data_IF_975965269502
#
_entry.id   IF_975965269502
#
_cell.length_a   1.000
_cell.length_b   1.000
_cell.length_c   1.000
_cell.angle_alpha   90.00
_cell.angle_beta   90.00
_cell.angle_gamma   90.00
#
_symmetry.space_group_name_H-M   'P 1'
#
loop_
_entity.id
_entity.type
_entity.pdbx_description
1 polymer ?
#
# COMPACT_ATOMS: atom_id res chain seq x y z
N UNK A 1 16.59 27.80 -13.49
CA UNK A 1 16.07 26.57 -15.14
C UNK A 1 15.57 25.71 -13.87
N UNK A 2 14.45 25.13 -14.21
CA UNK A 2 13.53 24.29 -12.96
C UNK A 2 14.76 23.18 -13.47
N UNK A 3 14.40 22.12 -12.21
CA UNK A 3 15.62 20.95 -12.82
C UNK A 3 13.93 20.19 -13.68
N UNK A 4 14.08 19.35 -14.18
CA UNK A 4 12.95 18.44 -14.34
C UNK A 4 12.63 17.26 -13.56
N UNK A 5 11.49 17.66 -13.20
CA UNK A 5 10.49 17.02 -11.95
C UNK A 5 10.91 15.69 -11.92
N UNK A 6 11.32 14.53 -12.78
CA UNK A 6 11.64 13.62 -12.99
C UNK A 6 13.00 13.03 -13.37
N UNK A 7 13.83 11.91 -12.68
CA UNK A 7 15.03 11.65 -13.44
C UNK A 7 14.63 11.08 -14.34
N UNK A 8 14.85 10.71 -15.41
CA UNK A 8 14.66 9.78 -16.13
C UNK A 8 16.19 9.23 -16.65
N UNK A 9 16.22 7.66 -16.83
CA UNK A 9 17.43 6.25 -16.76
C UNK A 9 18.43 6.18 -16.49
N UNK A 10 18.15 7.18 -14.83
CA UNK A 10 19.75 6.84 -14.07
C UNK A 10 18.71 6.86 -12.24
N UNK A 11 18.98 6.23 -11.96
CA UNK A 11 18.43 5.73 -9.97
C UNK A 11 19.09 5.24 -9.33
N UNK A 12 19.43 5.63 -7.91
CA UNK A 12 19.79 4.84 -6.98
C UNK A 12 18.72 3.77 -6.74
N UNK A 13 17.45 3.89 -6.63
CA UNK A 13 16.10 2.24 -6.84
C UNK A 13 16.84 1.17 -7.29
N UNK A 14 17.66 1.87 -9.35
CA UNK A 14 17.74 0.82 -10.01
C UNK A 14 18.59 0.27 -10.47
N UNK A 15 19.72 0.93 -8.95
CA UNK A 15 21.04 0.73 -9.56
C UNK A 15 21.61 0.77 -10.83
N UNK A 16 21.56 2.21 -11.41
CA UNK A 16 21.88 2.90 -12.30
C UNK A 16 22.21 4.22 -12.15
N UNK A 17 23.57 4.87 -13.34
CA UNK A 17 23.91 5.74 -13.34
C UNK A 17 24.41 6.33 -14.58
N UNK A 18 24.29 7.71 -15.54
CA UNK A 18 24.68 7.95 -16.57
C UNK A 18 26.38 8.21 -16.30
N UNK A 19 26.88 8.28 -17.78
CA UNK A 19 28.32 8.70 -17.99
C UNK A 19 28.56 10.33 -17.79
N UNK A 20 27.90 10.73 -18.04
CA UNK A 20 27.54 11.83 -18.02
C UNK A 20 27.03 13.04 -17.08
N UNK A 21 27.02 13.09 -15.82
CA UNK A 21 25.80 13.16 -14.72
C UNK A 21 25.35 14.50 -15.05
N UNK A 22 26.53 15.48 -15.31
CA UNK A 22 26.21 17.10 -15.65
C UNK A 22 26.13 17.10 -16.57
N UNK A 23 25.74 16.53 -17.37
CA UNK A 23 25.55 16.48 -19.10
C UNK A 23 24.48 15.85 -19.93
N UNK A 24 23.12 15.52 -18.93
CA UNK A 24 22.07 14.75 -19.76
C UNK A 24 20.88 15.81 -20.37
N UNK A 25 20.21 14.89 -21.06
CA UNK A 25 19.23 15.41 -21.43
C UNK A 25 17.94 15.17 -20.69
N UNK A 26 17.31 16.14 -20.15
CA UNK A 26 15.83 16.22 -19.29
C UNK A 26 14.97 15.20 -19.57
N UNK A 27 14.52 15.12 -20.99
CA UNK A 27 13.26 14.66 -21.34
C UNK A 27 13.44 12.94 -21.66
N UNK A 28 14.94 12.46 -22.25
CA UNK A 28 15.42 11.13 -22.36
C UNK A 28 16.08 10.94 -20.85
N UNK A 29 16.71 11.63 -20.40
CA UNK A 29 17.76 11.22 -19.12
C UNK A 29 19.05 10.63 -20.06
N UNK A 30 19.14 11.02 -21.45
CA UNK A 30 20.14 10.16 -22.07
C UNK A 30 21.31 11.05 -22.23
N UNK A 31 23.19 10.44 -21.95
CA UNK A 31 23.89 11.56 -21.89
C UNK A 31 24.33 12.22 -23.43
N UNK A 32 23.92 13.86 -23.28
CA UNK A 32 24.33 14.38 -24.27
C UNK A 32 25.49 13.75 -25.62
N UNK A 33 26.29 13.37 -24.87
CA UNK A 33 27.24 12.03 -25.92
C UNK A 33 27.08 10.77 -25.44
N UNK A 34 26.46 10.01 -26.27
CA UNK A 34 26.84 8.35 -25.64
C UNK A 34 27.41 8.11 -26.69
N UNK A 35 28.76 7.29 -26.28
CA UNK A 35 29.96 6.36 -26.95
C UNK A 35 29.61 5.52 -26.91
N UNK A 36 29.99 4.61 -27.73
CA UNK A 36 31.05 3.52 -28.20
C UNK A 36 31.94 3.19 -27.04
N UNK A 37 31.51 1.76 -26.49
CA UNK A 37 32.32 1.12 -25.36
C UNK A 37 32.09 1.66 -24.01
N UNK A 38 30.56 2.84 -23.63
CA UNK A 38 30.13 3.29 -22.21
C UNK A 38 30.08 2.14 -21.47
N UNK A 39 30.79 2.26 -20.22
CA UNK A 39 30.46 0.90 -19.37
C UNK A 39 29.31 1.82 -17.81
N UNK A 40 28.48 3.25 -18.77
CA UNK A 40 27.82 4.19 -18.03
C UNK A 40 26.29 3.16 -17.97
N UNK A 41 26.28 2.31 -17.03
CA UNK A 41 25.00 1.33 -16.44
C UNK A 41 24.16 2.05 -16.24
N UNK A 42 23.58 3.19 -17.36
CA UNK A 42 22.20 3.81 -16.94
C UNK A 42 20.93 2.75 -17.47
N UNK A 43 19.77 3.54 -17.52
CA UNK A 43 18.92 2.59 -17.69
C UNK A 43 18.83 1.91 -18.99
N UNK A 44 18.83 2.57 -19.95
CA UNK A 44 18.87 2.46 -21.38
C UNK A 44 19.91 1.28 -21.61
N UNK A 45 21.35 1.59 -21.30
CA UNK A 45 22.22 0.59 -21.14
C UNK A 45 21.75 -0.86 -20.38
N UNK A 46 21.49 -1.02 -19.26
CA UNK A 46 21.41 -1.81 -18.31
C UNK A 46 20.30 -2.49 -18.73
N UNK A 47 19.28 -2.07 -19.15
CA UNK A 47 17.92 -2.78 -19.73
C UNK A 47 18.11 -3.65 -21.00
N UNK A 48 19.22 -3.16 -21.92
CA UNK A 48 19.05 -3.64 -23.53
C UNK A 48 20.15 -5.47 -22.90
N UNK A 49 20.80 -5.60 -21.68
CA UNK A 49 21.18 -7.00 -21.83
C UNK A 49 20.62 -7.51 -20.17
N UNK A 50 19.65 -6.79 -19.31
CA UNK A 50 19.32 -7.07 -17.85
C UNK A 50 17.94 -6.63 -17.68
N UNK A 51 16.98 -6.18 -18.72
CA UNK A 51 15.89 -5.84 -18.70
C UNK A 51 14.76 -5.82 -17.52
N UNK A 52 14.64 -6.92 -17.33
CA UNK A 52 13.97 -7.43 -16.37
C UNK A 52 14.20 -7.09 -14.69
N UNK A 53 15.38 -6.82 -14.73
CA UNK A 53 16.28 -6.19 -13.39
C UNK A 53 16.20 -4.63 -12.91
N UNK A 54 16.09 -4.19 -14.13
CA UNK A 54 16.16 -2.42 -14.10
C UNK A 54 14.36 -2.37 -14.24
N UNK A 55 13.68 -3.35 -13.96
CA UNK A 55 12.10 -2.54 -13.79
C UNK A 55 12.00 -2.60 -12.56
N UNK A 56 12.28 -2.97 -11.48
CA UNK A 56 12.48 -3.16 -10.01
C UNK A 56 13.28 -2.76 -9.38
N UNK A 57 12.93 -2.00 -8.13
CA UNK A 57 14.15 -1.35 -7.28
C UNK A 57 14.66 -2.55 -6.67
N UNK A 58 15.86 -1.98 -6.35
CA UNK A 58 17.37 -3.17 -5.47
C UNK A 58 17.65 -2.66 -4.55
N UNK A 59 17.89 -3.27 -3.66
CA UNK A 59 17.89 -4.76 -3.24
C UNK A 59 16.95 -4.94 -2.80
N UNK A 60 15.87 -6.09 -3.46
CA UNK A 60 14.80 -6.88 -2.84
C UNK A 60 14.65 -7.58 -1.68
N UNK A 61 13.76 -7.09 -0.97
CA UNK A 61 13.34 -7.64 0.46
C UNK A 61 13.61 -7.29 1.63
N UNK A 62 14.46 -6.07 1.68
CA UNK A 62 15.46 -5.54 3.03
C UNK A 62 14.96 -4.04 2.59
N UNK A 63 14.32 -3.14 1.65
CA UNK A 63 13.60 -2.35 1.66
C UNK A 63 12.82 -1.65 1.54
N UNK A 64 12.00 -0.83 2.05
CA UNK A 64 11.32 -0.14 0.81
C UNK A 64 11.69 1.25 0.34
N UNK A 65 10.48 1.20 -1.17
CA UNK A 65 11.11 2.25 -2.32
C UNK A 65 9.78 3.00 -2.24
N UNK A 66 10.60 4.72 -2.38
CA UNK A 66 9.24 5.50 -2.68
C UNK A 66 9.56 6.57 -4.07
N UNK A 67 9.07 7.08 -4.73
CA UNK A 67 9.07 8.32 -6.05
C UNK A 67 10.49 8.81 -5.75
N UNK A 68 10.84 9.21 -6.77
CA UNK A 68 12.27 10.19 -7.15
C UNK A 68 12.00 11.60 -7.86
N UNK A 69 10.34 11.55 -8.18
CA UNK A 69 9.92 12.55 -8.79
C UNK A 69 9.37 13.62 -8.14
N UNK A 70 9.94 14.68 -7.97
CA UNK A 70 9.37 16.19 -7.37
C UNK A 70 8.32 16.66 -7.68
N UNK A 71 7.06 16.35 -6.76
CA UNK A 71 6.52 16.78 -7.34
C UNK A 71 5.49 18.42 -6.97
N UNK A 72 5.37 18.91 -7.99
CA UNK A 72 5.25 20.63 -8.19
C UNK A 72 4.44 21.60 -6.91
N UNK A 73 4.05 20.08 -6.44
CA UNK A 73 3.33 21.03 -4.64
C UNK A 73 2.80 19.77 -3.77
N UNK A 74 3.26 20.15 -2.70
CA UNK A 74 3.63 19.51 -1.88
C UNK A 74 3.37 20.40 -0.07
N UNK A 75 2.82 19.76 0.78
CA UNK A 75 2.52 20.04 2.10
C UNK A 75 3.70 21.01 2.63
N UNK A 76 4.83 21.25 2.05
CA UNK A 76 6.26 21.78 2.61
C UNK A 76 5.81 23.49 1.90
N UNK A 77 4.80 23.51 0.78
CA UNK A 77 4.34 24.48 0.21
C UNK A 77 3.56 25.54 1.07
N UNK A 78 2.35 24.78 2.04
CA UNK A 78 1.14 25.00 3.07
C UNK A 78 2.09 25.91 4.16
N UNK A 79 1.53 27.03 4.61
CA UNK A 79 1.59 27.56 6.17
C UNK A 79 0.14 27.31 6.95
N UNK A 80 0.88 27.01 8.10
CA UNK A 80 -0.31 27.18 8.82
C UNK A 80 -0.17 27.97 9.86
N UNK A 81 -1.18 29.03 9.51
CA UNK A 81 -1.73 30.70 10.01
C UNK A 81 -2.27 30.38 11.72
N UNK A 82 -1.33 31.23 12.47
CA UNK A 82 -2.01 30.89 14.04
C UNK A 82 -2.19 32.29 14.12
N UNK A 83 -3.17 32.33 14.84
CA UNK A 83 -4.10 33.87 15.42
C UNK A 83 -3.36 34.09 17.15
N UNK A 84 -3.70 35.36 17.28
CA UNK A 84 -3.44 35.88 18.73
C UNK A 84 -4.76 36.10 19.83
N UNK A 85 -5.79 35.65 18.83
CA UNK A 85 -6.90 35.74 19.57
C UNK A 85 -8.21 34.63 19.22
N UNK A 86 -8.56 34.18 20.50
CA UNK A 86 -9.38 32.79 20.80
C UNK A 86 -8.87 31.36 20.77
N UNK A 87 -8.95 30.58 21.15
CA UNK A 87 -8.43 29.13 20.85
C UNK A 87 -10.14 28.19 19.96
N UNK A 88 -9.64 27.45 19.36
CA UNK A 88 -10.25 26.19 18.76
C UNK A 88 -9.85 25.12 19.31
N UNK A 89 -10.95 24.18 19.91
CA UNK A 89 -10.75 22.66 20.75
C UNK A 89 -11.00 22.97 22.03
N UNK A 90 -10.45 23.71 22.39
CA UNK A 90 -10.25 24.21 24.03
C UNK A 90 -10.78 25.48 24.49
N UNK A 91 -11.08 25.96 25.53
CA UNK A 91 -11.42 27.25 26.31
C UNK A 91 -10.28 28.93 25.91
N UNK A 92 -10.64 29.64 25.51
CA UNK A 92 -9.72 30.83 25.03
C UNK A 92 -9.56 31.67 26.25
N UNK A 93 -8.79 30.78 27.10
CA UNK A 93 -8.28 31.25 28.23
C UNK A 93 -6.58 30.72 28.47
N UNK A 94 -5.68 31.71 29.26
CA UNK A 94 -4.11 31.35 29.03
C UNK A 94 -4.02 30.26 30.50
N UNK A 95 -4.62 30.19 31.00
CA UNK A 95 -4.23 29.25 32.05
C UNK A 95 -4.97 27.60 31.80
N UNK A 96 -5.92 27.38 30.43
CA UNK A 96 -6.39 26.64 29.71
C UNK A 96 -5.65 25.93 28.54
N UNK A 97 -5.93 26.95 27.59
CA UNK A 97 -5.15 26.82 25.93
C UNK A 97 -3.26 26.72 25.98
N UNK A 98 -3.03 25.55 26.73
CA UNK A 98 -1.35 25.04 27.10
C UNK A 98 -1.38 24.27 26.07
N UNK A 99 0.14 24.24 25.84
CA UNK A 99 0.64 22.84 25.13
C UNK A 99 0.41 20.81 25.42
N UNK A 100 0.62 21.24 26.96
CA UNK A 100 0.08 19.57 27.74
C UNK A 100 -1.59 19.62 27.72
N UNK A 101 -2.26 20.68 27.49
CA UNK A 101 -3.58 20.06 27.39
C UNK A 101 -4.39 19.66 25.96
N UNK A 102 -3.28 19.54 24.82
CA UNK A 102 -3.70 19.20 23.64
C UNK A 102 -3.94 17.61 23.35
N UNK A 103 -5.66 17.88 23.32
CA UNK A 103 -6.24 16.46 22.97
C UNK A 103 -5.70 15.68 21.18
N UNK A 104 -5.27 14.78 21.50
CA UNK A 104 -4.90 13.71 20.16
C UNK A 104 -5.91 12.81 19.51
N UNK A 105 -6.69 12.96 20.35
CA UNK A 105 -7.85 11.41 20.22
C UNK A 105 -8.75 11.40 19.48
N UNK A 106 -9.14 10.82 18.37
CA UNK A 106 -10.25 10.61 17.36
C UNK A 106 -10.46 9.16 17.32
N UNK A 107 -12.40 9.95 17.48
CA UNK A 107 -13.81 9.00 17.20
C UNK A 107 -13.76 9.49 15.69
N UNK A 108 -13.98 8.08 14.64
CA UNK A 108 -14.52 7.79 13.64
C UNK A 108 -15.33 6.67 13.62
N UNK A 109 -15.87 6.14 12.15
CA UNK A 109 -16.38 5.26 11.90
C UNK A 109 -18.11 5.73 11.97
N UNK A 110 -19.12 5.10 11.17
CA UNK A 110 -20.50 5.58 11.49
C UNK A 110 -20.95 5.29 12.67
N UNK A 111 -20.68 5.05 13.45
CA UNK A 111 -20.90 4.56 14.88
C UNK A 111 -20.02 5.22 15.94
N UNK A 112 -19.20 6.55 15.14
CA UNK A 112 -18.16 6.70 15.73
C UNK A 112 -16.92 5.78 16.96
N UNK A 113 -17.31 4.81 17.02
CA UNK A 113 -17.22 3.27 17.71
C UNK A 113 -15.44 3.30 17.53
N UNK A 114 -15.16 3.60 16.31
CA UNK A 114 -13.06 3.20 16.02
C UNK A 114 -12.84 4.71 17.01
N UNK A 115 -11.90 4.21 17.56
CA UNK A 115 -11.04 5.26 19.02
C UNK A 115 -9.43 5.04 18.88
N UNK A 116 -8.50 5.77 18.16
CA UNK A 116 -7.68 6.03 18.46
C UNK A 116 -6.65 7.36 19.34
N UNK A 117 -5.73 7.25 20.39
CA UNK A 117 -5.31 8.31 20.52
C UNK A 117 -4.60 8.91 20.37
N UNK A 118 -3.82 9.08 18.52
CA UNK A 118 -3.38 9.83 18.44
C UNK A 118 -4.25 9.78 16.68
N UNK A 119 -4.21 10.93 15.64
CA UNK A 119 -4.47 10.77 14.82
C UNK A 119 -4.09 10.33 13.13
N UNK A 120 -3.40 8.92 13.45
CA UNK A 120 -2.97 8.37 12.51
C UNK A 120 -2.62 6.69 12.62
N UNK A 121 -2.45 6.23 11.48
CA UNK A 121 -2.43 5.02 11.83
C UNK A 121 -1.33 4.46 10.84
N UNK A 122 -0.71 3.03 10.85
CA UNK A 122 0.45 2.40 10.11
C UNK A 122 -0.42 1.70 8.97
N UNK A 123 -0.11 2.37 7.75
CA UNK A 123 -1.05 1.80 6.78
C UNK A 123 -0.99 0.23 5.80
N UNK A 124 -1.56 -0.60 5.33
CA UNK A 124 -1.45 -1.35 4.50
C UNK A 124 0.15 -1.87 4.30
N UNK A 125 0.99 -2.52 4.95
CA UNK A 125 1.95 -3.58 4.85
C UNK A 125 2.00 -4.86 4.63
N UNK A 126 2.33 -5.49 3.40
CA UNK A 126 1.66 -6.83 3.38
C UNK A 126 2.59 -7.54 3.58
N UNK A 127 3.06 -9.50 2.59
CA UNK A 127 3.64 -9.90 2.67
C UNK A 127 5.53 -9.86 2.53
N UNK A 128 5.82 -8.82 2.89
CA UNK A 128 6.88 -8.52 2.20
C UNK A 128 8.28 -8.50 3.34
N UNK A 129 9.42 -9.31 3.00
CA UNK A 129 10.45 -9.47 4.12
C UNK A 129 10.08 -8.59 5.30
N UNK A 130 10.64 -6.80 4.16
CA UNK A 130 10.97 -5.80 4.96
C UNK A 130 9.50 -6.02 6.28
N UNK A 131 8.37 -6.02 6.13
CA UNK A 131 7.37 -5.93 6.75
C UNK A 131 7.51 -7.22 7.69
N UNK A 132 7.28 -8.21 7.27
CA UNK A 132 7.22 -9.50 8.49
C UNK A 132 8.46 -9.19 9.42
N UNK A 133 9.87 -8.64 8.75
CA UNK A 133 10.92 -8.64 9.68
C UNK A 133 11.00 -7.75 11.06
N UNK A 134 10.15 -6.67 10.46
CA UNK A 134 9.98 -5.38 11.80
C UNK A 134 8.61 -5.33 12.11
N UNK A 135 7.41 -6.05 11.40
CA UNK A 135 6.06 -6.13 12.38
C UNK A 135 6.07 -6.38 13.86
N UNK A 136 7.00 -6.98 14.79
CA UNK A 136 7.09 -7.10 15.91
C UNK A 136 7.40 -5.45 16.59
N UNK A 137 8.19 -4.86 16.11
CA UNK A 137 8.42 -3.64 16.73
C UNK A 137 7.28 -2.32 16.08
N UNK A 138 6.49 -2.52 15.06
CA UNK A 138 4.95 -1.98 14.45
C UNK A 138 3.82 -2.30 15.12
N UNK A 139 3.55 -3.68 15.29
CA UNK A 139 2.31 -4.23 15.88
C UNK A 139 2.30 -3.83 17.38
N UNK A 140 3.23 -3.78 18.28
CA UNK A 140 3.37 -3.30 19.74
C UNK A 140 3.84 -2.07 19.71
N UNK A 141 4.61 -0.76 18.61
CA UNK A 141 4.29 0.15 19.08
C UNK A 141 2.91 0.64 18.98
N UNK A 142 2.25 0.42 17.41
CA UNK A 142 1.16 0.75 16.95
C UNK A 142 -0.23 0.65 18.03
N UNK A 143 -0.21 -0.83 18.63
CA UNK A 143 -1.17 -0.89 19.98
C UNK A 143 -0.41 -0.64 21.41
N UNK A 144 -0.09 0.01 21.74
CA UNK A 144 0.47 0.59 22.58
C UNK A 144 0.45 2.13 23.04
N UNK A 145 0.79 2.38 21.82
CA UNK A 145 0.20 3.59 21.49
C UNK A 145 -1.39 4.43 20.70
N UNK A 146 -1.83 3.31 20.83
CA UNK A 146 -3.50 3.36 20.61
C UNK A 146 -3.69 3.54 19.46
N UNK A 147 -3.03 3.07 18.58
CA UNK A 147 -3.25 3.62 16.83
C UNK A 147 -3.64 2.29 16.15
N UNK A 148 -3.75 2.64 14.82
CA UNK A 148 -4.43 1.37 13.61
C UNK A 148 -3.11 0.49 13.49
N UNK A 149 -3.24 -0.31 13.10
CA UNK A 149 -2.07 -0.73 11.62
C UNK A 149 -2.50 -1.96 10.72
N UNK A 150 -2.60 -1.65 10.10
CA UNK A 150 -3.38 -2.22 8.53
C UNK A 150 -2.17 -3.37 8.59
N UNK A 151 -2.64 -4.80 8.49
CA UNK A 151 -2.34 -6.19 7.64
C UNK A 151 -2.57 -6.02 6.28
N UNK A 152 -1.55 -5.65 5.71
CA UNK A 152 -1.61 -5.86 3.77
C UNK A 152 -2.18 -7.28 3.45
N UNK A 153 -2.06 -6.84 1.99
CA UNK A 153 -2.37 -7.97 1.05
C UNK A 153 -1.35 -9.14 1.50
N UNK A 154 -1.74 -10.16 0.92
CA UNK A 154 -1.47 -11.59 0.36
C UNK A 154 -0.26 -12.65 1.50
N UNK A 155 -0.47 -11.85 2.72
CA UNK A 155 -0.04 -12.50 3.66
C UNK A 155 -0.32 -14.12 4.16
N UNK A 156 -1.93 -14.81 4.09
CA UNK A 156 -2.09 -15.71 4.19
C UNK A 156 -1.77 -16.51 2.89
N UNK A 157 -1.85 -15.70 2.07
CA UNK A 157 -1.46 -17.19 0.77
C UNK A 157 0.24 -16.69 0.05
N UNK A 158 1.08 -16.00 1.33
CA UNK A 158 2.35 -16.23 0.87
C UNK A 158 3.31 -17.42 2.09
N UNK A 159 2.14 -17.54 3.22
CA UNK A 159 2.79 -18.17 4.38
C UNK A 159 2.48 -19.63 3.65
N UNK A 160 3.93 -20.75 3.77
CA UNK A 160 4.24 -21.83 2.84
C UNK A 160 3.68 -22.69 4.59
N UNK A 161 3.14 -22.17 5.33
CA UNK A 161 2.58 -23.00 6.74
C UNK A 161 1.06 -23.07 6.63
N UNK A 162 0.67 -22.09 5.94
CA UNK A 162 -0.92 -21.55 5.67
C UNK A 162 -1.69 -23.24 5.08
N UNK A 163 -2.82 -23.37 6.02
CA UNK A 163 -3.16 -24.67 4.92
C UNK A 163 -4.40 -24.19 4.61
N UNK A 164 -5.17 -24.38 2.91
CA UNK A 164 -5.56 -23.69 2.28
C UNK A 164 -6.62 -25.30 1.99
N UNK A 165 -7.97 -25.33 2.22
CA UNK A 165 -8.88 -26.40 1.62
C UNK A 165 -10.05 -26.21 1.18
N UNK A 166 -10.00 -26.48 -0.10
CA UNK A 166 -11.43 -26.19 -1.17
C UNK A 166 -11.41 -24.79 -1.86
N UNK A 167 -10.08 -23.88 -1.85
CA UNK A 167 -9.51 -22.71 -2.17
C UNK A 167 -10.00 -22.01 -1.00
N UNK A 168 -9.90 -22.40 0.08
CA UNK A 168 -10.41 -20.99 1.36
C UNK A 168 -8.77 -22.00 2.56
N UNK A 169 -8.35 -20.47 3.20
CA UNK A 169 -7.40 -20.46 4.40
C UNK A 169 -8.56 -20.94 5.43
N UNK A 170 -8.07 -22.17 6.16
CA UNK A 170 -8.11 -22.45 7.54
C UNK A 170 -7.22 -22.59 8.74
N UNK A 171 -6.09 -22.24 8.18
CA UNK A 171 -4.97 -21.99 9.03
C UNK A 171 -3.98 -21.31 8.51
N UNK A 172 -3.02 -20.13 9.36
CA UNK A 172 -2.39 -19.72 9.14
C UNK A 172 -1.33 -19.36 10.00
N UNK A 173 0.15 -19.28 10.12
CA UNK A 173 1.45 -19.30 11.03
C UNK A 173 1.59 -17.33 11.05
N UNK A 174 1.80 -17.28 9.85
CA UNK A 174 1.77 -15.63 9.83
C UNK A 174 0.95 -14.55 10.20
N UNK A 175 -0.22 -14.57 9.41
CA UNK A 175 -1.66 -13.71 9.91
C UNK A 175 -1.56 -13.78 11.21
N UNK A 176 -1.60 -15.15 11.98
CA UNK A 176 -2.37 -15.41 13.26
C UNK A 176 -1.34 -14.55 13.96
N UNK A 177 -0.01 -14.96 13.91
CA UNK A 177 0.76 -14.17 14.77
C UNK A 177 1.21 -12.87 14.65
N UNK A 178 0.77 -12.04 13.19
CA UNK A 178 0.62 -10.63 13.18
C UNK A 178 -0.64 -9.99 13.87
N UNK A 179 -1.71 -10.74 13.95
CA UNK A 179 -2.70 -10.04 14.55
C UNK A 179 -2.89 -10.40 16.09
N UNK A 180 -2.42 -11.99 17.04
CA UNK A 180 -2.40 -12.26 18.06
C UNK A 180 -1.52 -10.40 18.63
N UNK A 181 -0.35 -10.55 18.15
CA UNK A 181 0.56 -9.77 18.47
C UNK A 181 0.43 -8.46 19.10
N UNK A 182 -0.53 -8.05 17.83
CA UNK A 182 -1.31 -6.48 18.04
C UNK A 182 -1.93 -6.28 19.16
N UNK A 183 -2.89 -7.75 18.94
CA UNK A 183 -3.99 -7.69 20.27
C UNK A 183 -3.47 -7.69 21.65
N UNK A 184 -2.84 -8.76 21.88
CA UNK A 184 -1.76 -8.96 23.11
C UNK A 184 -1.33 -7.62 23.82
N UNK A 185 -0.63 -6.71 23.24
CA UNK A 185 -0.55 -5.18 23.49
C UNK A 185 -1.39 -4.27 23.56
N UNK A 186 -2.89 -4.13 22.94
CA UNK A 186 -3.64 -3.59 23.29
C UNK A 186 -3.86 -2.88 24.10
N UNK A 187 -4.34 -1.61 24.59
CA UNK A 187 -4.87 -1.17 25.71
C UNK A 187 -5.74 -0.23 25.58
N UNK A 188 -6.65 -0.66 26.37
CA UNK A 188 -8.33 0.06 26.70
C UNK A 188 -9.02 -0.03 25.50
N UNK A 189 -9.15 -0.79 24.56
CA UNK A 189 -9.70 -1.00 23.35
C UNK A 189 -9.66 0.17 22.55
N UNK A 190 -8.46 0.96 22.99
CA UNK A 190 -7.43 1.86 21.67
C UNK A 190 -7.05 1.65 20.42
N UNK A 191 -6.87 2.19 19.16
CA UNK A 191 -6.66 1.63 18.18
C UNK A 191 -7.27 0.47 17.79
N UNK A 192 -6.88 -0.38 16.18
CA UNK A 192 -7.41 -1.50 15.57
C UNK A 192 -6.31 -2.08 14.80
N UNK A 193 -6.06 -3.56 14.92
CA UNK A 193 -5.93 -4.38 13.62
C UNK A 193 -6.62 -4.55 12.57
N UNK A 194 -6.37 -4.71 11.60
CA UNK A 194 -6.99 -4.07 10.34
C UNK A 194 -6.43 -5.05 9.23
N UNK A 195 -7.57 -6.24 8.45
CA UNK A 195 -6.94 -6.99 7.69
C UNK A 195 -7.28 -6.51 6.62
N UNK A 196 -6.59 -6.13 5.69
CA UNK A 196 -6.71 -6.07 3.73
C UNK A 196 -6.63 -6.82 3.23
N UNK A 197 -7.36 -7.39 1.97
CA UNK A 197 -7.68 -8.07 0.93
C UNK A 197 -7.74 -7.37 -0.53
N UNK A 198 -6.97 -8.26 -0.98
CA UNK A 198 -6.70 -7.83 -2.68
C UNK A 198 -7.77 -8.82 -2.79
N UNK A 199 -7.66 -8.74 -4.39
CA UNK A 199 -8.52 -10.35 -5.35
C UNK A 199 -8.23 -11.27 -5.16
N UNK A 200 -6.81 -11.50 -4.30
CA UNK A 200 -6.35 -13.10 -4.27
C UNK A 200 -6.73 -13.66 -2.86
N UNK A 201 -6.41 -12.61 -1.70
CA UNK A 201 -6.97 -12.85 -0.25
C UNK A 201 -8.14 -12.73 -0.34
N UNK A 202 -9.31 -12.16 -1.08
CA UNK A 202 -10.89 -12.89 -1.15
C UNK A 202 -11.28 -13.91 -1.97
N UNK A 203 -10.36 -14.71 -2.68
CA UNK A 203 -10.84 -15.43 -3.16
C UNK A 203 -10.62 -16.89 -2.44
N UNK A 204 -9.00 -16.34 -1.85
CA UNK A 204 -8.60 -16.90 -0.08
C UNK A 204 -9.71 -16.98 1.02
N UNK A 205 -10.69 -16.62 1.09
CA UNK A 205 -11.85 -16.23 2.46
C UNK A 205 -10.30 -15.53 3.34
N UNK A 206 -9.57 -15.04 3.32
CA UNK A 206 -8.67 -14.30 4.42
C UNK A 206 -9.29 -13.46 5.27
N UNK A 207 -10.25 -12.65 4.86
CA UNK A 207 -11.41 -12.02 5.84
C UNK A 207 -11.49 -12.98 6.46
N UNK A 208 -12.30 -13.32 5.87
CA UNK A 208 -13.39 -14.34 6.88
C UNK A 208 -12.67 -15.33 7.85
N UNK A 209 -11.71 -15.92 7.69
CA UNK A 209 -10.68 -16.37 8.66
C UNK A 209 -10.32 -15.09 9.80
N UNK A 210 -9.76 -13.89 9.23
CA UNK A 210 -9.59 -13.25 10.39
C UNK A 210 -10.62 -12.72 11.50
N UNK A 211 -11.60 -13.03 10.94
CA UNK A 211 -13.20 -12.16 11.54
C UNK A 211 -13.28 -13.69 12.28
N UNK A 212 -13.61 -14.97 11.77
CA UNK A 212 -14.26 -15.68 12.49
C UNK A 212 -13.43 -16.66 13.16
N UNK A 213 -12.23 -16.57 12.94
CA UNK A 213 -11.04 -17.47 13.57
C UNK A 213 -10.12 -16.96 14.86
N UNK A 214 -9.56 -15.33 14.38
CA UNK A 214 -8.56 -14.25 14.86
C UNK A 214 -9.73 -13.44 15.81
N UNK A 215 -10.81 -13.15 15.37
CA UNK A 215 -11.42 -12.03 15.73
C UNK A 215 -11.34 -10.75 15.09
N UNK A 216 -10.60 -10.26 14.48
CA UNK A 216 -10.29 -9.07 13.73
C UNK A 216 -11.91 -8.45 13.15
N UNK A 217 -12.14 -7.31 14.14
CA UNK A 217 -13.65 -6.61 14.13
C UNK A 217 -13.40 -5.49 12.57
N UNK A 218 -12.17 -5.50 12.77
CA UNK A 218 -11.90 -3.96 11.39
C UNK A 218 -11.18 -4.85 9.83
N UNK A 219 -12.06 -4.33 8.54
CA UNK A 219 -11.36 -4.82 7.75
C UNK A 219 -10.99 -4.12 6.83
N UNK A 220 -10.52 -4.21 6.13
CA UNK A 220 -9.98 -3.48 4.25
C UNK A 220 -10.29 -3.97 3.01
N UNK A 221 -11.35 -3.25 2.38
CA UNK A 221 -11.11 -3.79 0.79
C UNK A 221 -9.62 -2.93 -0.08
N UNK A 222 -9.21 -3.22 -0.58
CA UNK A 222 -8.02 -2.76 -1.44
C UNK A 222 -8.17 -2.22 -2.73
N UNK A 223 -8.54 -0.93 -3.29
CA UNK A 223 -8.87 -1.17 -4.92
C UNK A 223 -7.34 -0.46 -5.39
N UNK A 224 -6.70 0.09 -4.26
CA UNK A 224 -4.96 0.25 -5.35
C UNK A 224 -4.20 0.62 -3.93
N UNK A 225 -3.43 1.70 -4.39
CA UNK A 225 -2.54 2.13 -3.63
C UNK A 225 -1.40 3.52 -4.22
N UNK A 226 -0.63 4.46 -3.73
CA UNK A 226 -0.32 5.42 -4.16
C UNK A 226 1.09 5.44 -4.91
N UNK A 227 1.30 3.98 -4.57
CA UNK A 227 3.21 3.47 -5.56
C UNK A 227 2.36 3.04 -7.57
N UNK A 228 1.60 2.59 -7.49
CA UNK A 228 1.27 2.16 -8.40
C UNK A 228 -0.21 2.03 -8.72
N UNK A 229 -0.77 1.29 -10.03
CA UNK A 229 -1.57 0.98 -10.92
C UNK A 229 -2.00 -0.70 -11.20
N UNK A 230 -1.51 -1.44 -10.82
CA UNK A 230 -1.25 -2.98 -10.49
C UNK A 230 -1.26 -3.38 -9.13
N UNK A 231 -1.44 -5.18 -9.09
CA UNK A 231 -1.37 -5.43 -7.81
C UNK A 231 -0.50 -5.87 -6.95
N UNK A 232 0.02 -5.86 -6.28
CA UNK A 232 0.99 -6.49 -5.41
C UNK A 232 1.91 -7.75 -5.99
N UNK A 233 3.32 -7.23 -5.79
CA UNK A 233 4.24 -7.99 -6.88
C UNK A 233 5.50 -8.48 -5.20
N UNK A 234 5.65 -9.83 -5.85
CA UNK A 234 6.91 -9.82 -4.86
C UNK A 234 7.74 -10.84 -6.09
N UNK A 235 9.52 -10.92 -5.63
CA UNK A 235 10.33 -11.60 -6.28
C UNK A 235 10.09 -13.20 -5.06
N UNK A 236 10.35 -14.13 -5.93
CA UNK A 236 10.62 -15.51 -5.31
C UNK A 236 11.66 -16.36 -5.86
N UNK A 237 12.56 -16.33 -4.92
CA UNK A 237 14.12 -17.03 -4.61
C UNK A 237 13.90 -18.74 -4.82
N UNK A 238 13.08 -19.33 -4.52
CA UNK A 238 12.72 -20.53 -4.58
C UNK A 238 11.60 -21.16 -5.14
N UNK A 239 12.34 -22.23 -5.95
CA UNK A 239 11.81 -22.74 -7.00
C UNK A 239 10.22 -23.15 -6.29
N UNK A 240 10.79 -24.06 -5.14
CA UNK A 240 9.32 -25.14 -4.41
C UNK A 240 7.78 -24.05 -4.45
N UNK A 241 8.35 -22.92 -3.37
CA UNK A 241 7.72 -21.41 -3.07
C UNK A 241 6.94 -20.87 -4.48
N UNK A 242 7.47 -20.98 -5.76
CA UNK A 242 7.21 -20.48 -7.00
C UNK A 242 5.96 -21.67 -7.47
N UNK A 243 6.16 -22.68 -7.20
CA UNK A 243 5.32 -24.22 -7.55
C UNK A 243 4.15 -24.00 -6.52
N UNK A 244 4.16 -23.80 -5.16
CA UNK A 244 3.23 -23.51 -4.56
C UNK A 244 2.54 -22.66 -4.48
N UNK A 245 3.05 -21.16 -4.91
CA UNK A 245 2.43 -20.23 -5.38
C UNK A 245 0.93 -20.39 -6.29
N UNK A 246 1.95 -20.89 -7.17
CA UNK A 246 1.35 -21.44 -8.62
C UNK A 246 0.15 -22.15 -8.47
N UNK A 247 0.22 -23.05 -7.68
CA UNK A 247 -0.85 -24.17 -7.41
C UNK A 247 -1.98 -23.05 -6.61
N UNK A 248 -2.05 -22.70 -5.75
CA UNK A 248 -2.48 -22.03 -4.75
C UNK A 248 -3.28 -20.74 -5.99
N UNK A 249 -3.24 -20.34 -7.06
CA UNK A 249 -3.97 -19.65 -8.35
C UNK A 249 -3.20 -18.40 -8.17
N UNK A 250 -2.07 -17.97 -7.98
CA UNK A 250 -1.75 -16.89 -7.86
C UNK A 250 -0.90 -17.18 -9.61
N UNK A 251 -0.15 -15.62 -10.59
CA UNK A 251 0.43 -15.27 -11.28
C UNK A 251 1.61 -16.28 -11.10
N UNK A 252 2.42 -16.98 -11.92
CA UNK A 252 4.05 -16.75 -11.06
C UNK A 252 4.56 -16.58 -12.26
N UNK A 253 5.36 -15.93 -13.00
CA UNK A 253 6.12 -16.04 -14.21
C UNK A 253 8.01 -15.44 -13.63
N UNK A 254 8.71 -16.43 -14.86
CA UNK A 254 8.26 -17.30 -15.63
C UNK A 254 7.51 -18.61 -15.03
N UNK A 255 7.08 -19.62 -16.13
CA UNK A 255 5.85 -20.80 -15.38
C UNK A 255 6.67 -21.52 -14.29
N UNK A 256 6.46 -21.86 -13.33
CA UNK A 256 7.35 -23.12 -12.56
C UNK A 256 7.48 -24.03 -12.44
N UNK A 257 5.87 -24.57 -13.50
CA UNK A 257 5.75 -25.77 -13.60
C UNK A 257 6.54 -26.41 -15.32
N UNK A 258 6.98 -25.69 -15.96
CA UNK A 258 8.01 -25.64 -17.27
C UNK A 258 9.16 -26.52 -17.07
N UNK A 259 9.26 -27.74 -17.40
CA UNK A 259 10.24 -28.21 -17.31
C UNK A 259 11.46 -27.58 -17.91
N UNK A 260 11.37 -26.88 -19.06
CA UNK A 260 12.50 -26.25 -19.31
C UNK A 260 12.82 -24.94 -18.26
N UNK A 261 11.91 -23.62 -17.69
CA UNK A 261 11.84 -23.24 -16.81
C UNK A 261 12.80 -23.74 -16.05
N UNK A 262 12.13 -24.51 -15.10
CA UNK A 262 12.79 -25.55 -13.79
C UNK A 262 14.54 -25.21 -14.33
N UNK A 263 14.81 -26.44 -15.13
CA UNK A 263 16.30 -26.62 -16.35
C UNK A 263 16.72 -25.23 -15.96
N UNK A 264 16.33 -23.63 -16.86
CA UNK A 264 16.87 -22.82 -16.74
C UNK A 264 17.39 -22.19 -15.56
N UNK A 265 16.45 -22.15 -13.98
CA UNK A 265 16.79 -22.03 -12.46
C UNK A 265 17.80 -22.13 -12.30
N UNK A 266 17.68 -23.72 -12.19
CA UNK A 266 18.67 -24.65 -11.54
C UNK A 266 20.23 -24.52 -11.70
N UNK A 267 20.11 -24.40 -13.14
CA UNK A 267 21.61 -23.68 -14.17
C UNK A 267 21.72 -22.19 -13.43
N UNK A 268 21.00 -21.62 -13.07
CA UNK A 268 21.52 -20.25 -12.56
C UNK A 268 21.46 -19.20 -14.08
N UNK A 269 20.54 -19.78 -14.96
CA UNK A 269 19.92 -18.45 -15.93
C UNK A 269 19.06 -17.61 -15.69
N UNK A 270 18.70 -17.43 -14.59
CA UNK A 270 18.05 -16.59 -13.56
C UNK A 270 17.88 -16.85 -12.53
N UNK A 271 17.32 -15.87 -11.50
CA UNK A 271 17.53 -16.34 -10.08
C UNK A 271 16.56 -16.41 -9.21
N UNK A 272 15.02 -15.78 -9.97
CA UNK A 272 13.92 -15.22 -9.66
C UNK A 272 13.33 -15.65 -10.47
N UNK A 273 11.85 -15.80 -9.74
CA UNK A 273 10.18 -16.02 -10.29
C UNK A 273 9.91 -14.42 -9.62
N UNK A 274 8.48 -14.14 -10.07
CA UNK A 274 7.90 -12.76 -9.69
C UNK A 274 6.51 -13.34 -9.99
N UNK A 275 5.87 -12.94 -8.73
CA UNK A 275 4.53 -13.30 -8.38
C UNK A 275 3.84 -11.98 -8.60
N UNK A 276 2.57 -12.14 -9.05
CA UNK A 276 1.69 -11.07 -9.45
C UNK A 276 0.59 -11.07 -8.92
N UNK A 277 -0.26 -10.15 -8.19
CA UNK A 277 -1.79 -10.42 -7.85
C UNK A 277 -2.40 -9.43 -9.11
N UNK A 278 -3.63 -10.20 -9.30
CA UNK A 278 -4.74 -9.61 -10.23
C UNK A 278 -4.85 -7.90 -9.78
N UNK A 279 -5.22 -7.50 -11.07
CA UNK A 279 -5.80 -6.04 -10.96
C UNK A 279 -7.37 -6.45 -11.01
N UNK A 280 -7.77 -5.85 -9.54
CA UNK A 280 -9.19 -5.84 -9.52
C UNK A 280 -9.98 -4.48 -10.46
N UNK A 281 -11.19 -5.63 -11.11
CA UNK A 281 -12.04 -4.54 -11.89
C UNK A 281 -13.25 -3.96 -11.28
N UNK A 282 -12.95 -3.05 -10.65
CA UNK A 282 -14.28 -2.39 -9.59
C UNK A 282 -15.77 -2.29 -10.43
N UNK A 283 -16.71 -3.43 -10.22
CA UNK A 283 -18.11 -3.28 -10.55
C UNK A 283 -19.00 -2.92 -8.88
N UNK A 284 -20.02 -2.24 -9.29
CA UNK A 284 -20.90 -1.99 -7.83
C UNK A 284 -21.95 -2.64 -7.46
N UNK A 285 -22.10 -3.61 -7.84
CA UNK A 285 -22.88 -4.80 -7.35
C UNK A 285 -22.01 -5.59 -6.67
N UNK A 286 -20.94 -5.90 -7.53
CA UNK A 286 -19.74 -6.77 -6.60
C UNK A 286 -18.86 -6.11 -5.30
N UNK A 287 -19.21 -5.09 -5.34
CA UNK A 287 -18.22 -3.92 -4.94
C UNK A 287 -19.27 -4.00 -3.17
N UNK A 288 -20.86 -4.03 -3.25
CA UNK A 288 -22.24 -3.66 -2.57
C UNK A 288 -21.95 -5.01 -1.80
N UNK A 289 -22.02 -6.47 -2.79
CA UNK A 289 -22.23 -7.76 -2.40
C UNK A 289 -20.95 -7.83 -1.51
N UNK A 290 -19.93 -7.74 -1.55
CA UNK A 290 -18.76 -8.11 -0.84
C UNK A 290 -18.40 -7.42 0.75
N UNK A 291 -19.33 -5.89 0.75
CA UNK A 291 -19.28 -5.05 2.05
C UNK A 291 -20.43 -6.27 2.83
N UNK A 292 -21.86 -6.54 2.07
CA UNK A 292 -22.66 -7.17 2.92
C UNK A 292 -21.89 -8.71 3.48
N UNK A 293 -21.03 -9.25 2.73
CA UNK A 293 -20.47 -10.87 3.23
C UNK A 293 -19.53 -10.82 4.01
N UNK A 294 -18.73 -9.57 4.04
CA UNK A 294 -17.86 -9.28 5.34
C UNK A 294 -18.71 -9.14 6.56
N UNK A 295 -19.78 -8.24 6.43
CA UNK A 295 -20.70 -7.77 7.49
C UNK A 295 -21.09 -9.31 8.17
N UNK A 296 -21.30 -9.86 7.38
CA UNK A 296 -22.46 -11.25 7.25
C UNK A 296 -21.33 -12.27 8.58
N UNK A 297 -20.18 -12.23 7.57
CA UNK A 297 -19.02 -12.70 8.41
C UNK A 297 -18.96 -12.52 9.74
N UNK A 298 -18.87 -11.11 10.17
CA UNK A 298 -18.81 -10.57 11.47
C UNK A 298 -17.72 -9.42 11.85
N UNK A 299 -17.92 -8.38 10.32
CA UNK A 299 -17.24 -7.35 10.48
C UNK A 299 -17.81 -6.66 11.14
N UNK A 300 -17.03 -5.53 12.21
CA UNK A 300 -17.80 -4.70 13.06
C UNK A 300 -17.66 -3.19 12.10
N UNK A 301 -16.67 -3.42 11.65
CA UNK A 301 -16.20 -2.29 10.43
C UNK A 301 -15.43 -2.16 9.47
N UNK A 302 -16.00 -1.97 8.36
CA UNK A 302 -15.53 -2.25 7.08
C UNK A 302 -14.72 -0.94 6.55
N UNK A 303 -13.48 -0.79 5.97
CA UNK A 303 -12.88 0.17 5.10
C UNK A 303 -12.81 -0.04 3.46
N UNK A 304 -12.30 0.94 2.80
CA UNK A 304 -12.11 1.14 1.50
C UNK A 304 -10.45 1.59 1.34
N UNK A 305 -9.75 0.87 1.01
CA UNK A 305 -8.18 1.85 0.53
C UNK A 305 -8.73 1.99 -0.99
N UNK A 306 -8.16 3.32 -1.25
CA UNK A 306 -8.18 3.47 -2.89
C UNK A 306 -6.81 4.41 -2.94
N UNK A 307 -6.19 4.42 -4.36
CA UNK A 307 -4.78 4.50 -4.54
C UNK A 307 -5.12 6.50 -5.40
N UNK A 308 -3.93 6.63 -6.00
CA UNK A 308 -3.89 7.80 -6.87
C UNK A 308 -4.81 8.00 -8.36
N UNK A 309 -5.52 7.28 -7.86
CA UNK A 309 -6.58 7.34 -9.55
C UNK A 309 -7.07 8.66 -9.99
N UNK A 310 -7.53 8.66 -11.03
CA UNK A 310 -8.63 9.46 -11.74
C UNK A 310 -9.43 10.15 -10.58
N UNK A 311 -10.19 11.30 -11.11
CA UNK A 311 -10.82 12.01 -10.38
C UNK A 311 -12.31 11.02 -10.53
N UNK A 312 -12.56 10.77 -11.57
CA UNK A 312 -13.67 9.80 -11.81
C UNK A 312 -14.11 8.45 -10.70
N UNK A 313 -12.78 7.89 -11.09
CA UNK A 313 -12.46 6.75 -9.62
C UNK A 313 -12.59 7.12 -7.67
N UNK A 314 -12.06 8.37 -7.89
CA UNK A 314 -11.92 8.99 -6.30
C UNK A 314 -13.61 8.85 -6.12
N UNK A 315 -14.39 9.83 -7.19
CA UNK A 315 -15.97 10.10 -7.09
C UNK A 315 -16.55 8.58 -6.74
N UNK A 316 -16.35 7.88 -7.41
CA UNK A 316 -16.79 6.86 -7.19
C UNK A 316 -16.62 5.77 -5.95
N UNK A 317 -15.30 5.57 -5.07
CA UNK A 317 -15.10 5.59 -4.07
C UNK A 317 -15.90 6.03 -2.92
N UNK A 318 -15.59 7.37 -3.15
CA UNK A 318 -16.79 8.24 -2.08
C UNK A 318 -17.95 8.19 -2.29
N UNK A 319 -18.32 8.12 -3.15
CA UNK A 319 -19.88 7.75 -3.22
C UNK A 319 -20.59 6.26 -3.05
N UNK A 320 -19.58 5.63 -3.25
CA UNK A 320 -19.80 3.54 -2.76
C UNK A 320 -19.57 3.73 -1.50
N UNK A 321 -18.36 4.56 -0.99
CA UNK A 321 -18.53 4.51 0.56
C UNK A 321 -19.50 4.93 1.36
N UNK A 322 -20.63 6.10 1.07
CA UNK A 322 -21.25 6.49 1.55
C UNK A 322 -22.25 5.88 1.31
N UNK A 323 -23.15 5.08 0.46
CA UNK A 323 -23.89 4.73 -0.44
C UNK A 323 -24.13 2.80 0.59
N UNK A 324 -23.02 2.46 0.46
CA UNK A 324 -22.82 1.17 1.25
C UNK A 324 -22.04 0.68 2.89
N UNK A 325 -22.33 2.44 3.60
CA UNK A 325 -21.76 2.17 4.76
C UNK A 325 -20.35 1.65 5.50
N UNK A 326 -19.05 2.02 4.01
CA UNK A 326 -17.85 1.61 4.12
C UNK A 326 -17.64 3.17 5.44
N UNK A 327 -16.92 2.38 6.36
CA UNK A 327 -16.50 3.07 8.08
C UNK A 327 -15.74 3.90 8.01
N UNK A 328 -14.58 3.77 6.86
CA UNK A 328 -13.09 4.84 7.03
C UNK A 328 -13.25 4.82 5.46
N UNK A 329 -12.19 5.50 4.56
CA UNK A 329 -11.90 5.67 3.27
C UNK A 329 -10.19 5.95 3.54
N UNK A 330 -9.68 5.21 3.15
CA UNK A 330 -7.92 5.62 3.00
C UNK A 330 -7.83 6.04 1.42
N UNK A 331 -7.49 7.11 1.56
CA UNK A 331 -6.57 7.55 -0.25
C UNK A 331 -5.18 8.27 -0.16
N UNK A 332 -5.09 6.91 -1.16
CA UNK A 332 -3.94 6.91 -1.46
C UNK A 332 -2.79 8.28 -2.60
N UNK A 333 -1.92 9.19 -2.50
CA UNK A 333 -1.85 10.09 -3.23
C UNK A 333 -0.78 9.15 -3.49
N UNK A 334 -0.42 10.05 -5.20
CA UNK A 334 0.80 9.55 -5.55
C UNK A 334 2.29 9.72 -4.91
N UNK A 335 3.44 8.40 -5.50
CA UNK A 335 4.65 8.81 -4.19
C UNK A 335 4.50 8.45 -3.21
N UNK A 336 3.66 7.40 -2.78
CA UNK A 336 3.75 6.40 -1.68
C UNK A 336 4.31 5.12 -1.96
N UNK A 337 4.67 4.67 -1.28
CA UNK A 337 5.30 3.47 -0.94
C UNK A 337 5.40 1.82 -0.88
N UNK A 338 6.52 1.29 -1.41
CA UNK A 338 6.08 0.05 -1.83
C UNK A 338 7.28 -0.68 -1.59
N UNK A 339 7.25 -2.14 -1.35
CA UNK A 339 7.93 -2.69 -1.36
C UNK A 339 8.90 -3.32 -2.43
N UNK A 340 7.88 -3.58 -3.40
CA UNK A 340 8.15 -4.07 -4.99
C UNK A 340 7.28 -3.16 -5.75
N UNK A 341 7.69 -2.28 -7.25
CA UNK A 341 6.47 -2.24 -8.26
C UNK A 341 7.83 -1.61 -9.56
N UNK A 342 7.36 -1.57 -10.75
CA UNK A 342 8.38 -1.19 -11.65
C UNK A 342 8.40 0.35 -11.30
N UNK A 343 9.53 0.82 -11.29
CA UNK A 343 10.23 2.17 -10.82
C UNK A 343 9.61 3.14 -11.89
N UNK A 344 9.41 3.08 -12.98
CA UNK A 344 8.97 3.88 -14.00
C UNK A 344 7.50 4.20 -13.42
N UNK A 345 6.53 3.31 -13.34
CA UNK A 345 5.44 3.51 -12.51
C UNK A 345 4.85 4.43 -11.68
N UNK A 346 6.39 4.11 -10.45
CA UNK A 346 6.39 5.04 -9.15
C UNK A 346 6.43 5.94 -9.57
N UNK A 347 7.52 6.44 -10.83
CA UNK A 347 7.43 8.13 -10.70
C UNK A 347 6.45 8.74 -11.45
N UNK A 348 5.72 7.80 -12.63
CA UNK A 348 4.76 8.32 -13.18
C UNK A 348 3.39 7.77 -12.70
N UNK A 349 3.07 7.16 -11.78
CA UNK A 349 1.76 7.33 -11.56
C UNK A 349 0.99 8.04 -11.14
N UNK A 350 -0.27 8.45 -11.32
CA UNK A 350 -1.60 9.20 -10.24
C UNK A 350 -1.58 10.46 -9.82
N UNK A 351 -1.86 11.17 -9.12
CA UNK A 351 -2.55 12.30 -8.77
C UNK A 351 -1.98 12.30 -7.64
N UNK A 352 -1.20 13.56 -7.29
CA UNK A 352 -0.19 14.13 -6.07
C UNK A 352 -0.91 14.22 -4.67
N UNK A 353 -0.94 13.93 -3.55
CA UNK A 353 -1.40 14.50 -2.62
C UNK A 353 -2.37 15.18 -2.62
N UNK A 354 -1.79 16.66 -2.85
CA UNK A 354 -2.64 18.36 -2.34
C UNK A 354 -3.43 18.23 -3.28
N UNK A 355 -3.56 18.21 -4.88
CA UNK A 355 -4.68 18.08 -5.67
C UNK A 355 -5.70 16.87 -5.64
N UNK A 356 -4.99 15.72 -5.28
CA UNK A 356 -6.13 14.66 -4.92
C UNK A 356 -6.88 14.33 -3.23
N UNK A 357 -6.17 15.19 -2.60
CA UNK A 357 -7.26 15.53 -1.17
C UNK A 357 -8.07 17.07 -1.39
N UNK A 358 -8.00 17.74 -2.19
CA UNK A 358 -8.70 18.81 -2.59
C UNK A 358 -9.81 18.59 -3.32
N UNK A 359 -9.76 17.37 -4.21
CA UNK A 359 -10.68 16.68 -4.68
C UNK A 359 -11.77 16.19 -4.06
N UNK A 360 -10.88 15.42 -3.18
CA UNK A 360 -11.35 14.59 -1.89
C UNK A 360 -12.47 15.46 -1.17
N UNK A 361 -11.75 16.61 -0.67
CA UNK A 361 -12.32 17.39 0.15
C UNK A 361 -13.92 17.86 -0.80
N UNK A 362 -13.79 18.44 -1.74
CA UNK A 362 -14.83 19.13 -2.90
C UNK A 362 -15.80 17.79 -3.21
N UNK A 363 -15.79 17.08 -3.31
CA UNK A 363 -16.55 15.29 -3.42
C UNK A 363 -17.46 15.11 -2.18
N UNK A 364 -16.25 14.31 -1.34
CA UNK A 364 -16.78 14.66 0.13
C UNK A 364 -18.03 15.81 0.38
N UNK A 365 -17.59 17.04 0.43
CA UNK A 365 -18.36 18.47 0.64
C UNK A 365 -19.85 18.44 -0.01
N UNK A 366 -19.57 17.64 -1.71
CA UNK A 366 -20.85 18.29 -2.38
C UNK A 366 -21.98 17.47 -1.96
N UNK A 367 -21.66 16.06 -1.85
CA UNK A 367 -22.38 14.97 -0.78
C UNK A 367 -22.80 15.41 0.49
N UNK A 368 -22.05 15.53 1.21
CA UNK A 368 -22.54 16.57 2.73
C UNK A 368 -23.25 17.18 2.11
N UNK A 369 -23.30 18.37 1.48
CA UNK A 369 -24.28 19.40 1.33
C UNK A 369 -25.59 19.11 1.03
N UNK A 370 -25.78 17.52 0.01
CA UNK A 370 -27.00 17.05 0.05
C UNK A 370 -27.44 16.16 0.72
N UNK A 371 -26.96 16.01 1.79
CA UNK A 371 -27.55 15.15 3.26
C UNK A 371 -26.85 13.80 3.61
N UNK A 372 -25.95 13.84 2.95
CA UNK A 372 -24.93 12.56 3.18
C UNK A 372 -24.27 12.25 4.58
N UNK A 373 -24.75 11.32 5.35
CA UNK A 373 -23.78 11.57 6.46
C UNK A 373 -22.03 11.28 6.37
#
# INVERSE_FOLDING_TARGET
>A
MSSPLSRVNSSAATLTKNRTEGSVTPASGMCVTCVDGCVGMCEIGKSAYRGHEVIYPQPFGVITTASEKQYPVDYSHLNIMGTAVGAQGIEADSDKAIFPNVNLEVHFGNDNGIKYRLPWIIPGIGSTNIAKNNWEGLAIGSAISGTGLTIGENVAGMDPQAVIKNGRVVDTVDLKRRVKLYQDYQIDGYGAIIVQANVEDTRLGAQEYAIEKLGVEFVELKWGQGAKNIGGEVKVNDLKKAQMLHDRGYVVLPDPTDPAVIKAFERGSFREFERHSRVGMVEEEAFAKRVEELRAAGAKYVSLKTGAYRPVDLARAIAWSVKYGIDYLTVDGAGGGTGMSPWRMMNEWGIPPVELHTLLYRYAKRLHDKGAK
#
